data_IF_948238278660
#
_entry.id   IF_948238278660
#
_cell.length_a   1.000
_cell.length_b   1.000
_cell.length_c   1.000
_cell.angle_alpha   90.00
_cell.angle_beta   90.00
_cell.angle_gamma   90.00
#
_symmetry.space_group_name_H-M   'P 1'
#
loop_
_entity.id
_entity.type
_entity.pdbx_description
1 polymer ?
#
# COMPACT_ATOMS: atom_id res chain seq x y z
N UNK A 1 -0.63 7.67 -38.16
CA UNK A 1 0.21 8.78 -38.72
C UNK A 1 -0.31 10.49 -38.01
N UNK A 2 -1.20 10.57 -37.37
CA UNK A 2 -1.58 11.92 -37.01
C UNK A 2 -0.64 11.84 -35.10
N UNK A 3 -1.15 10.97 -34.41
CA UNK A 3 -0.61 10.96 -33.41
C UNK A 3 0.90 11.28 -32.73
N UNK A 4 1.60 10.67 -34.36
CA UNK A 4 3.20 11.06 -34.51
C UNK A 4 3.42 11.82 -34.80
N UNK A 5 3.03 12.61 -35.72
CA UNK A 5 3.35 13.90 -36.17
C UNK A 5 3.04 14.49 -35.27
N UNK A 6 2.23 14.47 -34.88
CA UNK A 6 1.95 15.72 -32.96
C UNK A 6 2.76 15.13 -32.35
N UNK A 7 3.69 14.45 -32.03
CA UNK A 7 4.76 14.04 -30.87
C UNK A 7 5.65 14.60 -31.19
N UNK A 8 6.04 14.64 -32.49
CA UNK A 8 7.40 14.99 -33.50
C UNK A 8 7.37 16.77 -33.50
N UNK A 9 5.97 17.28 -33.91
CA UNK A 9 5.78 18.45 -33.63
C UNK A 9 5.92 19.12 -32.06
N UNK A 10 5.88 18.72 -31.27
CA UNK A 10 5.71 19.32 -30.20
C UNK A 10 7.52 19.15 -29.77
N UNK A 11 8.02 18.07 -29.67
CA UNK A 11 9.41 17.80 -29.26
C UNK A 11 10.10 19.19 -30.56
N UNK A 12 9.88 19.77 -31.64
CA UNK A 12 10.44 20.76 -32.45
C UNK A 12 10.31 21.99 -31.57
N UNK A 13 9.49 22.17 -30.75
CA UNK A 13 9.25 23.09 -30.27
C UNK A 13 10.65 23.36 -28.96
N UNK A 14 10.91 24.85 -28.54
CA UNK A 14 12.53 25.35 -28.00
C UNK A 14 12.13 24.94 -26.26
N UNK A 15 11.80 23.85 -26.09
CA UNK A 15 11.48 23.44 -24.66
C UNK A 15 12.73 22.89 -24.11
N UNK A 16 12.75 22.59 -23.06
CA UNK A 16 13.53 21.24 -22.61
C UNK A 16 13.14 19.74 -22.21
N UNK A 17 11.65 20.05 -21.99
CA UNK A 17 10.65 18.95 -22.35
C UNK A 17 10.65 18.14 -23.45
N UNK A 18 10.77 17.03 -23.56
CA UNK A 18 11.07 16.03 -24.50
C UNK A 18 9.43 15.14 -24.34
N UNK A 19 8.82 14.93 -25.22
CA UNK A 19 7.17 13.92 -25.12
C UNK A 19 7.94 12.22 -25.93
N UNK A 20 7.71 11.53 -25.27
CA UNK A 20 7.75 10.52 -25.31
C UNK A 20 6.62 9.66 -25.52
N UNK A 21 6.17 9.43 -26.68
CA UNK A 21 4.95 8.33 -27.21
C UNK A 21 5.00 6.71 -27.47
N UNK A 22 4.49 5.91 -26.77
CA UNK A 22 4.21 4.58 -26.94
C UNK A 22 2.86 4.33 -27.70
N UNK A 23 2.46 4.47 -28.91
CA UNK A 23 1.58 4.21 -29.92
C UNK A 23 1.45 2.94 -30.31
N UNK A 24 0.38 2.46 -29.98
CA UNK A 24 0.16 0.72 -30.69
C UNK A 24 -1.39 0.96 -30.96
N UNK A 25 -1.92 0.16 -31.97
CA UNK A 25 -3.30 -0.39 -32.64
C UNK A 25 -3.72 -0.77 -32.40
N UNK A 26 -3.22 -1.89 -31.49
CA UNK A 26 -3.64 -3.39 -30.52
C UNK A 26 -3.73 -2.95 -28.93
N UNK A 27 -2.30 -2.56 -28.26
CA UNK A 27 -2.43 -2.54 -26.78
C UNK A 27 -1.84 -1.18 -26.44
N UNK A 28 -2.66 -0.70 -25.69
CA UNK A 28 -2.17 0.32 -25.13
C UNK A 28 -2.02 0.53 -23.24
N UNK A 29 -0.79 1.22 -22.76
CA UNK A 29 -0.34 1.06 -21.07
C UNK A 29 -1.02 2.44 -20.91
N UNK A 30 -1.37 1.66 -19.63
CA UNK A 30 -2.20 3.25 -19.38
C UNK A 30 -2.08 2.57 -17.34
N UNK A 31 -1.86 3.29 -16.70
CA UNK A 31 -1.08 3.39 -15.38
C UNK A 31 -0.80 1.82 -14.99
N UNK A 32 -1.70 0.83 -14.32
CA UNK A 32 -1.40 -0.33 -13.92
C UNK A 32 -2.13 -1.15 -14.99
N UNK A 33 -2.40 -0.82 -16.02
CA UNK A 33 -3.32 -2.03 -16.72
C UNK A 33 -2.62 -1.47 -18.24
N UNK A 34 -3.09 -2.67 -18.78
CA UNK A 34 -2.34 -2.82 -20.57
C UNK A 34 -3.80 -3.10 -20.97
N UNK A 35 -4.30 -2.29 -21.99
CA UNK A 35 -5.45 -2.17 -22.72
C UNK A 35 -5.07 -2.88 -24.06
N UNK A 36 -6.56 -3.88 -24.17
CA UNK A 36 -6.61 -4.25 -25.93
C UNK A 36 -7.81 -4.37 -26.24
N UNK A 37 -7.76 -4.17 -27.51
CA UNK A 37 -9.09 -5.14 -28.60
C UNK A 37 -9.70 -6.15 -28.69
N UNK A 38 -10.22 -7.05 -28.83
CA UNK A 38 -10.49 -8.38 -28.36
C UNK A 38 -11.82 -8.65 -28.87
N UNK A 39 -12.84 -9.09 -30.09
CA UNK A 39 -13.60 -9.84 -30.38
C UNK A 39 -14.40 -8.32 -30.55
N UNK A 40 -14.20 -7.29 -30.75
CA UNK A 40 -14.79 -5.84 -30.35
C UNK A 40 -15.39 -5.58 -29.31
N UNK A 41 -14.47 -6.13 -28.06
CA UNK A 41 -14.67 -5.72 -26.96
C UNK A 41 -13.25 -5.51 -25.77
N UNK A 42 -13.05 -4.68 -25.31
CA UNK A 42 -11.89 -3.98 -24.31
C UNK A 42 -11.19 -5.29 -23.46
N UNK A 43 -10.38 -5.49 -23.52
CA UNK A 43 -9.97 -6.80 -23.05
C UNK A 43 -8.86 -6.27 -22.34
N UNK A 44 -8.17 -6.34 -20.60
CA UNK A 44 -7.65 -5.50 -19.58
C UNK A 44 -6.98 -6.20 -18.65
N UNK A 45 -5.39 -6.26 -18.54
CA UNK A 45 -5.01 -6.95 -17.66
C UNK A 45 -3.88 -6.00 -17.00
N UNK A 46 -3.39 -6.15 -16.04
CA UNK A 46 -2.43 -5.59 -14.82
C UNK A 46 -0.85 -5.66 -15.45
N UNK A 47 -1.03 -4.46 -16.01
CA UNK A 47 0.27 -4.10 -16.48
C UNK A 47 1.88 -3.61 -15.11
N UNK A 48 2.81 -4.42 -15.61
CA UNK A 48 4.15 -3.76 -14.64
C UNK A 48 5.34 -3.34 -15.44
N UNK A 49 5.86 -2.30 -15.41
CA UNK A 49 6.84 -1.69 -15.99
C UNK A 49 8.15 -2.91 -16.39
N UNK A 50 8.39 -2.95 -17.28
CA UNK A 50 9.71 -3.87 -17.43
C UNK A 50 11.03 -3.43 -16.51
N UNK A 51 10.90 -2.17 -16.01
CA UNK A 51 11.85 -1.83 -14.95
C UNK A 51 11.31 -1.86 -13.42
N UNK A 52 10.23 -2.64 -13.47
CA UNK A 52 9.56 -2.42 -11.71
C UNK A 52 10.72 -3.63 -11.50
N UNK A 53 11.16 -3.43 -10.01
CA UNK A 53 11.30 -4.15 -9.21
C UNK A 53 10.63 -4.38 -8.34
N UNK A 54 10.82 -5.77 -7.47
CA UNK A 54 9.86 -7.13 -6.42
C UNK A 54 10.53 -5.63 -5.42
N UNK A 55 9.65 -4.46 -5.29
CA UNK A 55 9.89 -3.27 -4.00
C UNK A 55 8.70 -3.89 -2.65
N UNK A 56 8.13 -5.11 -2.90
CA UNK A 56 7.12 -5.54 -2.05
C UNK A 56 8.23 -5.69 -0.64
N UNK A 57 7.48 -5.54 0.33
CA UNK A 57 8.41 -4.65 1.50
C UNK A 57 9.11 -6.71 2.25
N UNK A 58 9.75 -7.12 2.95
CA UNK A 58 9.74 -8.06 3.09
C UNK A 58 8.92 -8.54 4.50
N UNK A 59 8.89 -9.81 4.46
CA UNK A 59 8.49 -10.48 5.57
C UNK A 59 8.95 -10.16 7.20
N UNK A 60 10.39 -10.36 7.29
CA UNK A 60 10.89 -9.77 8.49
C UNK A 60 11.62 -8.39 8.80
N UNK A 61 10.46 -8.13 7.83
CA UNK A 61 11.52 -5.75 7.99
C UNK A 61 10.50 -5.66 9.50
N UNK A 62 10.88 -4.32 9.92
CA UNK A 62 10.51 -3.41 11.29
C UNK A 62 9.40 -3.07 10.23
N UNK A 63 8.32 -3.28 10.33
CA UNK A 63 7.11 -2.44 10.34
C UNK A 63 5.73 -3.32 10.75
N UNK A 64 4.95 -2.92 10.94
CA UNK A 64 3.95 -3.34 12.06
C UNK A 64 3.38 -4.87 11.04
N UNK A 65 3.05 -6.09 11.81
CA UNK A 65 3.00 -7.55 11.38
C UNK A 65 1.81 -6.65 10.54
N UNK A 66 0.30 -6.50 11.30
CA UNK A 66 -0.75 -6.69 10.28
C UNK A 66 -0.87 -5.56 8.82
N UNK A 67 0.76 -4.66 9.35
CA UNK A 67 0.52 -3.84 7.74
C UNK A 67 1.38 -5.19 6.30
N UNK A 68 2.51 -6.15 7.19
CA UNK A 68 2.82 -6.63 6.39
C UNK A 68 1.88 -7.60 5.82
N UNK A 69 0.91 -8.19 6.69
CA UNK A 69 0.30 -9.41 6.25
C UNK A 69 -1.04 -8.66 5.81
N UNK A 70 -1.33 -7.45 5.78
CA UNK A 70 -2.59 -6.74 4.70
C UNK A 70 -2.17 -7.13 3.49
N UNK A 71 -0.50 -6.25 3.22
CA UNK A 71 -0.46 -6.59 1.66
C UNK A 71 -0.39 -7.35 0.44
N UNK A 72 -0.91 -8.69 0.83
CA UNK A 72 -0.82 -10.04 0.11
C UNK A 72 -2.11 -9.25 -0.63
N UNK A 73 -3.06 -9.48 0.41
CA UNK A 73 -4.46 -9.80 -0.05
C UNK A 73 -4.67 -8.16 -0.79
N UNK A 74 -4.29 -6.91 -0.18
CA UNK A 74 -4.34 -5.82 -0.77
C UNK A 74 -3.75 -5.85 -2.76
N UNK A 75 -2.79 -6.81 -2.70
CA UNK A 75 -1.91 -7.33 -4.28
C UNK A 75 -2.87 -8.06 -4.93
N UNK A 76 -3.06 -9.03 -4.12
CA UNK A 76 -4.59 -10.19 -5.03
C UNK A 76 -5.24 -9.18 -5.84
N UNK A 77 -6.68 -8.56 -4.77
CA UNK A 77 -7.58 -7.68 -5.11
C UNK A 77 -6.85 -6.83 -6.40
N UNK A 78 -5.96 -6.23 -6.15
CA UNK A 78 -5.58 -5.63 -7.50
C UNK A 78 -5.38 -6.60 -8.78
N UNK A 79 -4.76 -7.27 -8.65
CA UNK A 79 -4.67 -8.75 -9.96
C UNK A 79 -6.28 -8.89 -10.57
N UNK A 80 -7.32 -9.38 -9.46
CA UNK A 80 -8.21 -10.10 -9.34
C UNK A 80 -9.15 -8.62 -9.93
N UNK A 81 -8.79 -6.99 -9.95
CA UNK A 81 -9.53 -6.57 -10.07
C UNK A 81 -9.67 -5.58 -11.50
N UNK A 82 -7.96 -6.15 -12.12
CA UNK A 82 -7.45 -5.05 -12.93
C UNK A 82 -7.25 -6.46 -14.07
N UNK A 83 -7.92 -7.38 -14.36
CA UNK A 83 -8.14 -8.46 -15.08
C UNK A 83 -9.30 -8.66 -15.52
N UNK A 84 -9.58 -9.05 -17.18
CA UNK A 84 -10.80 -9.19 -17.48
C UNK A 84 -11.06 -10.55 -17.66
N UNK A 85 -9.90 -11.19 -18.04
CA UNK A 85 -9.59 -12.84 -18.28
C UNK A 85 -9.38 -13.12 -16.87
N UNK A 86 -10.05 -14.47 -17.20
CA UNK A 86 -9.54 -16.12 -15.99
C UNK A 86 -8.61 -16.38 -16.39
N UNK A 87 -8.27 -16.52 -17.63
CA UNK A 87 -6.90 -16.96 -17.83
C UNK A 87 -5.38 -16.43 -17.67
N UNK A 88 -5.52 -15.07 -17.96
CA UNK A 88 -4.81 -13.93 -17.63
C UNK A 88 -4.65 -13.62 -15.68
N UNK A 89 -5.61 -13.50 -15.25
CA UNK A 89 -5.70 -13.48 -13.76
C UNK A 89 -4.81 -14.56 -12.95
N UNK A 90 -5.39 -15.75 -13.17
CA UNK A 90 -4.90 -16.82 -12.72
C UNK A 90 -3.19 -16.87 -12.34
N UNK A 91 -2.70 -16.85 -13.78
CA UNK A 91 -1.57 -16.75 -14.75
C UNK A 91 -0.90 -15.47 -13.85
N UNK A 92 -1.06 -14.02 -13.49
CA UNK A 92 -0.54 -13.05 -12.78
C UNK A 92 -0.62 -12.98 -11.09
N UNK A 93 -1.80 -13.79 -10.72
CA UNK A 93 -1.98 -14.20 -9.17
C UNK A 93 -0.60 -15.49 -9.14
N UNK A 94 -0.32 -16.39 -9.81
CA UNK A 94 0.77 -17.18 -9.42
C UNK A 94 1.89 -16.23 -9.45
N UNK A 95 2.22 -15.30 -10.44
CA UNK A 95 3.09 -14.69 -10.38
C UNK A 95 3.62 -13.95 -9.46
N UNK A 96 2.52 -13.01 -8.95
CA UNK A 96 2.14 -12.21 -7.46
C UNK A 96 2.64 -12.96 -6.55
N UNK A 97 2.47 -14.70 -6.32
CA UNK A 97 2.43 -15.24 -5.08
C UNK A 97 4.07 -15.54 -5.24
N UNK A 98 4.65 -15.75 -6.56
CA UNK A 98 6.02 -16.21 -6.20
C UNK A 98 6.57 -14.69 -5.64
N UNK A 99 6.22 -13.34 -6.39
CA UNK A 99 6.93 -12.51 -6.28
C UNK A 99 6.76 -12.30 -4.64
N UNK A 100 5.95 -12.42 -3.82
CA UNK A 100 5.76 -12.51 -2.43
C UNK A 100 6.20 -14.00 -1.60
N UNK A 101 6.31 -14.79 -2.25
CA UNK A 101 7.55 -16.09 -1.46
C UNK A 101 8.75 -15.39 -1.68
N UNK A 102 9.55 -14.67 -2.63
CA UNK A 102 10.77 -14.30 -2.83
C UNK A 102 10.87 -13.68 -1.83
N UNK A 103 10.35 -12.92 -1.38
CA UNK A 103 10.29 -11.91 -0.01
C UNK A 103 9.92 -12.37 1.55
N UNK A 104 10.25 -13.57 1.23
CA UNK A 104 9.96 -14.59 2.70
C UNK A 104 8.85 -14.39 3.22
N UNK A 105 7.21 -14.73 2.41
CA UNK A 105 5.80 -14.67 2.86
C UNK A 105 6.03 -16.29 2.78
N UNK A 106 5.69 -16.53 3.88
CA UNK A 106 4.75 -18.45 3.83
C UNK A 106 3.89 -18.18 3.21
N UNK A 107 3.67 -19.92 2.38
CA UNK A 107 2.57 -20.14 2.39
C UNK A 107 1.21 -20.02 2.33
N UNK A 108 1.32 -20.51 3.49
CA UNK A 108 0.13 -20.56 4.53
C UNK A 108 -0.41 -19.02 4.93
N UNK A 109 0.67 -17.93 4.57
CA UNK A 109 0.01 -16.71 4.77
C UNK A 109 -0.68 -16.16 3.60
N UNK A 110 -0.34 -16.14 2.60
CA UNK A 110 -0.29 -16.32 1.15
C UNK A 110 -1.61 -16.55 0.45
N UNK A 111 -1.90 -18.15 0.99
CA UNK A 111 -3.13 -18.56 0.81
C UNK A 111 -4.31 -18.22 1.51
N UNK A 112 -4.53 -17.96 3.10
CA UNK A 112 -5.07 -17.40 3.62
C UNK A 112 -5.34 -15.83 2.62
N UNK A 113 -4.29 -15.00 2.41
CA UNK A 113 -4.61 -13.44 2.08
C UNK A 113 -5.15 -13.99 0.29
N UNK A 114 -4.92 -14.86 -0.30
CA UNK A 114 -6.02 -15.15 -1.59
C UNK A 114 -6.96 -15.82 -1.64
N UNK A 115 -7.29 -16.71 -0.25
CA UNK A 115 -8.87 -16.65 -0.19
C UNK A 115 -10.14 -15.31 0.57
N UNK A 116 -9.28 -15.40 1.34
CA UNK A 116 -9.95 -13.71 1.70
C UNK A 116 -9.82 -12.71 0.74
N UNK A 117 -9.39 -12.76 -0.60
CA UNK A 117 -9.16 -11.81 -1.43
C UNK A 117 -10.32 -11.91 -2.48
N UNK A 118 -10.52 -13.58 -2.59
CA UNK A 118 -11.18 -13.98 -3.43
C UNK A 118 -12.96 -13.53 -3.08
N UNK A 119 -13.09 -13.95 -2.00
CA UNK A 119 -14.45 -13.87 -0.72
C UNK A 119 -15.02 -12.45 -0.85
N UNK A 120 -13.62 -11.08 -0.71
CA UNK A 120 -13.74 -9.67 -1.30
C UNK A 120 -14.07 -8.95 -2.06
N UNK A 121 -13.61 -10.02 -3.43
CA UNK A 121 -13.64 -9.41 -4.93
C UNK A 121 -15.35 -9.29 -4.88
N UNK A 122 -16.21 -10.39 -4.97
CA UNK A 122 -17.30 -10.51 -5.08
C UNK A 122 -17.73 -9.34 -4.82
N UNK A 123 -18.12 -8.74 -3.63
CA UNK A 123 -18.98 -8.22 -2.69
C UNK A 123 -18.21 -6.23 -2.20
N UNK A 124 -18.72 -5.89 -2.81
CA UNK A 124 -18.65 -4.37 -2.59
C UNK A 124 -19.69 -3.79 -1.68
N UNK A 125 -19.16 -4.07 -0.49
CA UNK A 125 -19.66 -3.50 0.90
C UNK A 125 -19.74 -1.93 1.31
N UNK A 126 -20.42 -1.63 1.28
CA UNK A 126 -20.36 0.35 1.86
C UNK A 126 -19.87 -0.24 3.65
N UNK A 127 -18.86 0.32 3.40
CA UNK A 127 -18.24 1.12 4.53
C UNK A 127 -18.86 1.30 5.47
N UNK A 128 -19.94 1.30 6.39
CA UNK A 128 -20.04 2.42 7.83
C UNK A 128 -19.29 2.32 8.80
N UNK A 129 -18.51 3.84 8.36
CA UNK A 129 -17.38 4.11 9.41
C UNK A 129 -17.95 4.65 10.69
N UNK A 130 -18.36 3.56 11.59
CA UNK A 130 -18.06 4.13 12.87
C UNK A 130 -17.00 4.83 13.39
N UNK A 131 -16.96 6.22 14.16
CA UNK A 131 -16.09 6.78 14.51
C UNK A 131 -15.52 6.46 15.85
N UNK A 132 -14.11 5.77 15.54
CA UNK A 132 -13.07 5.27 16.67
C UNK A 132 -12.44 6.06 17.38
N UNK A 133 -12.31 6.24 18.45
CA UNK A 133 -10.84 7.44 19.47
C UNK A 133 -9.22 6.71 18.73
N UNK A 134 -8.64 7.55 18.00
CA UNK A 134 -7.26 6.85 17.40
C UNK A 134 -6.68 6.75 18.57
N UNK A 135 -5.23 5.84 19.03
CA UNK A 135 -3.92 6.40 19.44
C UNK A 135 -3.28 6.32 18.78
N UNK A 136 -2.51 7.47 18.24
CA UNK A 136 -1.27 7.36 17.57
C UNK A 136 0.04 7.14 18.49
N UNK A 137 0.49 6.56 17.71
CA UNK A 137 2.01 5.88 17.86
C UNK A 137 3.19 5.86 17.63
N UNK A 138 4.28 6.28 17.71
CA UNK A 138 5.48 5.52 16.65
C UNK A 138 6.01 4.10 16.66
N UNK A 139 5.87 3.32 15.34
CA UNK A 139 6.30 1.86 15.43
C UNK A 139 7.77 2.04 16.09
N UNK A 140 7.98 0.94 16.72
CA UNK A 140 8.87 -0.28 17.30
C UNK A 140 8.38 -1.30 17.33
N UNK A 141 9.52 -2.20 17.31
CA UNK A 141 9.00 -3.26 17.41
C UNK A 141 9.13 -3.41 18.95
N UNK A 142 8.99 -2.88 20.08
CA UNK A 142 8.41 -3.07 21.42
C UNK A 142 7.06 -2.60 21.51
N UNK A 143 6.76 -1.81 20.55
CA UNK A 143 5.09 -1.12 20.62
C UNK A 143 4.02 -1.99 20.68
N UNK A 144 4.15 -3.37 20.68
CA UNK A 144 2.94 -4.07 20.45
C UNK A 144 3.14 -4.32 22.39
N UNK A 145 3.50 -4.54 22.81
CA UNK A 145 3.84 -4.38 24.33
C UNK A 145 3.59 -3.87 25.11
N UNK A 146 3.49 -2.67 24.58
CA UNK A 146 2.32 -1.04 25.29
C UNK A 146 1.39 -0.96 24.71
N UNK A 147 0.63 -1.86 23.29
CA UNK A 147 -1.32 -2.10 22.53
C UNK A 147 -1.19 -2.62 23.64
N UNK A 148 -0.72 -4.21 23.95
CA UNK A 148 -1.15 -4.64 25.02
C UNK A 148 -1.84 -4.58 26.26
N UNK A 149 -0.88 -4.05 26.72
CA UNK A 149 -1.19 -3.45 28.26
C UNK A 149 -1.64 -2.06 28.32
N UNK A 150 -2.00 -1.28 26.74
CA UNK A 150 -3.31 -0.15 26.86
C UNK A 150 -4.44 -0.89 26.85
N UNK A 151 -4.88 -1.87 25.61
CA UNK A 151 -5.88 -2.84 26.00
C UNK A 151 -6.37 -3.54 26.66
N UNK A 152 -5.60 -4.26 27.76
CA UNK A 152 -5.62 -5.01 29.27
C UNK A 152 -6.21 -3.67 30.10
N UNK A 153 -5.18 -2.60 30.27
CA UNK A 153 -6.10 -1.89 30.90
C UNK A 153 -7.07 -0.47 30.68
N UNK A 154 -7.93 -0.51 29.54
CA UNK A 154 -8.45 -0.14 28.80
C UNK A 154 -9.62 0.02 29.59
N UNK A 155 -9.93 -1.27 30.55
CA UNK A 155 -11.24 -1.22 31.29
C UNK A 155 -11.17 -0.08 32.40
N UNK A 156 -10.54 -0.03 32.55
CA UNK A 156 -9.57 1.19 34.09
C UNK A 156 -10.29 2.67 33.11
N UNK A 157 -9.63 2.68 32.47
CA UNK A 157 -10.66 4.31 31.63
C UNK A 157 -12.19 4.19 31.76
N UNK A 158 -12.43 3.34 30.79
CA UNK A 158 -13.54 2.67 30.34
C UNK A 158 -15.03 3.24 31.78
N UNK A 159 -14.62 2.71 32.95
CA UNK A 159 -15.37 2.83 33.99
C UNK A 159 -15.52 4.25 34.33
N UNK A 160 -14.89 5.05 33.96
CA UNK A 160 -15.22 6.84 34.67
C UNK A 160 -16.25 6.91 33.62
N UNK A 161 -17.15 7.61 34.38
CA UNK A 161 -18.41 8.02 34.53
C UNK A 161 -18.21 9.59 33.70
N UNK A 162 -17.25 10.56 34.20
CA UNK A 162 -16.76 11.52 33.44
C UNK A 162 -16.23 11.72 31.94
N UNK A 163 -15.82 10.72 31.61
CA UNK A 163 -15.75 10.63 30.46
C UNK A 163 -16.20 10.30 29.35
N UNK A 164 -16.32 11.09 27.60
CA UNK A 164 -17.16 10.64 27.24
C UNK A 164 -17.61 9.26 26.68
N UNK A 165 -18.74 8.96 25.71
CA UNK A 165 -19.13 7.40 25.02
C UNK A 165 -18.01 6.96 24.18
N UNK A 166 -17.42 8.08 23.54
CA UNK A 166 -16.21 7.38 22.42
C UNK A 166 -14.90 6.78 23.19
N UNK A 167 -15.08 7.79 24.78
CA UNK A 167 -13.88 6.86 25.20
C UNK A 167 -13.99 5.94 25.99
N UNK A 168 -15.02 5.33 26.22
CA UNK A 168 -15.70 3.90 26.43
C UNK A 168 -14.95 2.71 25.61
N UNK A 169 -15.03 2.67 24.29
CA UNK A 169 -14.61 1.90 23.44
C UNK A 169 -12.86 1.39 23.62
N UNK A 170 -12.37 0.74 23.58
CA UNK A 170 -11.01 0.62 23.14
C UNK A 170 -11.01 1.46 22.09
N UNK A 171 -9.28 1.93 22.06
CA UNK A 171 -8.79 3.11 20.83
C UNK A 171 -8.02 2.04 19.78
N UNK A 172 -8.71 2.59 18.27
CA UNK A 172 -7.82 1.88 17.43
C UNK A 172 -6.33 2.94 17.30
N UNK A 173 -5.72 1.28 18.14
CA UNK A 173 -4.04 2.10 17.71
C UNK A 173 -3.39 2.37 16.51
N UNK A 174 -3.29 3.15 15.73
CA UNK A 174 -2.41 3.53 14.86
C UNK A 174 -1.02 3.86 14.62
N UNK A 175 -0.13 3.10 14.01
CA UNK A 175 1.25 3.67 13.57
C UNK A 175 1.43 5.01 13.12
N UNK A 176 2.53 5.69 13.40
CA UNK A 176 3.39 6.59 12.37
C UNK A 176 4.97 5.99 12.35
N UNK A 177 5.07 6.37 10.91
CA UNK A 177 6.21 6.09 10.75
C UNK A 177 7.86 6.93 11.50
N UNK A 178 8.68 6.01 11.87
CA UNK A 178 10.13 6.48 12.64
C UNK A 178 10.68 7.27 11.56
N UNK A 179 11.42 8.59 11.93
CA UNK A 179 12.51 8.73 11.69
C UNK A 179 13.73 8.33 10.85
N UNK A 180 13.55 8.18 9.13
CA UNK A 180 14.68 7.68 8.69
C UNK A 180 15.88 8.39 8.50
N UNK A 181 17.53 8.05 7.87
CA UNK A 181 18.16 8.83 7.63
C UNK A 181 17.97 9.98 6.82
N UNK A 182 17.04 10.03 5.39
CA UNK A 182 16.38 10.73 4.91
C UNK A 182 16.40 12.11 6.13
N UNK A 183 15.35 11.77 6.82
CA UNK A 183 14.83 12.68 7.34
C UNK A 183 15.84 13.65 8.23
N UNK A 184 16.51 12.85 8.77
CA UNK A 184 17.67 13.44 9.94
C UNK A 184 19.15 13.97 9.05
N UNK A 185 19.15 13.45 7.90
CA UNK A 185 20.13 14.39 7.34
C UNK A 185 19.94 15.31 5.87
N UNK A 186 18.72 15.73 6.06
CA UNK A 186 17.90 17.34 5.27
C UNK A 186 18.44 18.20 5.63
N UNK A 187 18.55 19.58 4.81
CA UNK A 187 19.60 19.82 5.63
C UNK A 187 18.12 21.17 6.50
N UNK A 188 16.87 20.89 5.98
CA UNK A 188 15.77 21.33 6.54
C UNK A 188 15.16 21.02 7.98
N UNK A 189 15.93 19.73 8.25
CA UNK A 189 15.75 18.87 9.52
C UNK A 189 15.47 19.88 10.98
N UNK A 190 15.24 20.63 12.01
CA UNK A 190 15.12 21.53 12.74
C UNK A 190 15.72 20.72 13.85
N UNK A 191 17.04 20.53 13.96
CA UNK A 191 18.04 19.46 14.37
C UNK A 191 17.86 19.86 16.70
N UNK A 192 17.90 21.66 16.13
CA UNK A 192 17.25 22.44 17.19
C UNK A 192 16.36 22.25 18.53
N UNK A 193 15.56 21.14 17.92
CA UNK A 193 14.00 20.74 18.56
C UNK A 193 14.46 19.38 19.48
N UNK A 194 15.46 19.01 19.12
CA UNK A 194 15.90 17.51 19.78
C UNK A 194 17.22 17.42 20.48
N UNK A 195 18.08 18.59 20.45
CA UNK A 195 19.50 18.51 21.38
C UNK A 195 18.78 18.62 22.30
N UNK A 196 18.39 17.55 23.28
CA UNK A 196 18.55 18.11 25.08
C UNK A 196 19.89 18.51 25.21
N UNK A 197 18.66 19.67 26.35
CA UNK A 197 19.19 20.85 26.90
C UNK A 197 20.31 20.07 27.89
N UNK A 198 21.28 19.74 28.22
CA UNK A 198 22.50 19.34 28.72
C UNK A 198 21.84 20.03 30.19
N UNK A 199 21.66 18.86 30.74
CA UNK A 199 20.99 19.68 32.22
C UNK A 199 22.56 19.20 32.93
N UNK A 200 22.83 20.53 33.30
CA UNK A 200 24.12 20.68 33.90
C UNK A 200 23.87 20.53 35.27
N UNK A 201 24.37 19.64 35.55
CA UNK A 201 24.55 19.39 37.28
C UNK A 201 24.78 20.40 38.07
#
# INVERSE_FOLDING_TARGET
MQAQEMVEFINQLPTPIRMTANLSTERVQFLDVELSVEDHRMVYCLYSKPTDRNTILHYNSAHPKNLIKSIPKAQFLRVMRNNSKETTKRIQLQEMKMKFLDRGYSERVLDKALEEAEENATTLQDITEVPKLIFPMTFHSKTQKINSIVKRNWNMLACDNSLPKEFKQSPRICYRRNRNLKDILMKTDPVESYTEQKITQ
#
